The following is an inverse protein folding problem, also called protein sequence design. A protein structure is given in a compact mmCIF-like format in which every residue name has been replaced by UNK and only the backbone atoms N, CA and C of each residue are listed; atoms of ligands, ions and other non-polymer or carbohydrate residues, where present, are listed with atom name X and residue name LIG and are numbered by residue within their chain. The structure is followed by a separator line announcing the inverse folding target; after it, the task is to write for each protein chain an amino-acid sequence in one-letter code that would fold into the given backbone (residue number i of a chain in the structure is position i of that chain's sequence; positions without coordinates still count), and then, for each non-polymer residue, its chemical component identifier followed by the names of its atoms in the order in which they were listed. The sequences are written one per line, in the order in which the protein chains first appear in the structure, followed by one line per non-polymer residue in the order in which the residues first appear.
data_IF_427364347480
#
_entry.id   IF_427364347480
#
_cell.length_a   1.000
_cell.length_b   1.000
_cell.length_c   1.000
_cell.angle_alpha   90.00
_cell.angle_beta   90.00
_cell.angle_gamma   90.00
#
_symmetry.space_group_name_H-M   'P 1'
#
loop_
_entity.id
_entity.type
_entity.pdbx_description
1 polymer ?
#
# COMPACT_ATOMS: atom_id res chain seq x y z
N UNK A 1 25.80 -4.99 -12.08
CA UNK A 1 24.93 -5.78 -11.66
C UNK A 1 24.35 -5.23 -10.11
N UNK A 2 23.26 -4.93 -10.13
CA UNK A 2 22.32 -4.55 -8.99
C UNK A 2 22.89 -5.20 -7.36
N UNK A 3 23.78 -4.23 -6.88
CA UNK A 3 24.46 -4.60 -5.72
C UNK A 3 23.35 -5.02 -4.06
N UNK A 4 22.21 -5.01 -4.38
CA UNK A 4 21.65 -4.99 -3.62
C UNK A 4 21.04 -6.53 -2.94
N UNK A 5 21.50 -7.21 -2.07
CA UNK A 5 21.09 -8.55 -1.63
C UNK A 5 19.72 -8.66 -0.61
N UNK A 6 19.06 -9.90 -0.66
CA UNK A 6 17.47 -10.32 -0.25
C UNK A 6 17.98 -9.17 1.59
N UNK A 7 18.92 -9.56 2.43
CA UNK A 7 19.09 -9.35 3.60
C UNK A 7 19.43 -8.07 3.88
N UNK A 8 20.01 -6.91 2.61
CA UNK A 8 20.32 -5.66 2.96
C UNK A 8 18.73 -4.81 2.75
N UNK A 9 18.06 -5.30 1.84
CA UNK A 9 16.87 -4.80 1.32
C UNK A 9 15.74 -5.39 2.43
N UNK A 10 16.08 -6.22 3.19
CA UNK A 10 14.87 -6.62 4.35
C UNK A 10 15.43 -5.50 5.24
N UNK A 11 16.49 -4.85 5.51
CA UNK A 11 17.06 -3.81 6.58
C UNK A 11 16.72 -2.92 6.24
N UNK A 12 16.73 -2.37 4.93
CA UNK A 12 15.95 -1.04 4.48
C UNK A 12 14.87 -1.11 4.24
N UNK A 13 14.07 -1.93 4.15
CA UNK A 13 12.53 -1.62 4.33
C UNK A 13 12.00 -1.59 5.81
N UNK A 14 12.92 -2.04 6.43
CA UNK A 14 12.70 -1.46 8.05
C UNK A 14 12.89 0.17 7.99
N UNK A 15 14.20 0.49 7.77
CA UNK A 15 14.88 2.23 8.12
C UNK A 15 14.15 3.05 7.27
N UNK A 16 13.51 2.27 5.50
CA UNK A 16 12.74 3.39 4.73
C UNK A 16 11.40 3.13 4.49
N UNK A 17 10.90 3.75 4.06
CA UNK A 17 8.57 3.30 4.27
C UNK A 17 8.74 3.16 2.88
N UNK A 18 9.01 3.81 1.82
CA UNK A 18 8.96 3.77 0.32
C UNK A 18 9.86 3.00 -0.23
N UNK A 19 9.82 2.36 -1.18
CA UNK A 19 11.01 1.99 -2.31
C UNK A 19 11.54 2.64 -3.18
N UNK A 20 11.12 4.11 -2.83
CA UNK A 20 12.17 5.50 -3.92
C UNK A 20 13.05 5.86 -3.04
N UNK A 21 13.11 5.98 -1.27
CA UNK A 21 13.90 6.15 -1.00
C UNK A 21 15.00 5.05 -0.56
N UNK A 22 14.79 4.15 -0.64
CA UNK A 22 15.52 2.60 -0.81
C UNK A 22 15.95 2.92 -2.07
N UNK A 23 15.68 3.51 -3.25
CA UNK A 23 16.44 3.40 -4.96
C UNK A 23 17.52 4.62 -4.82
N UNK A 24 17.09 5.82 -4.06
CA UNK A 24 18.06 7.39 -4.16
C UNK A 24 19.29 6.89 -3.08
N UNK A 25 19.28 5.71 -2.16
CA UNK A 25 20.35 5.32 -1.28
C UNK A 25 21.06 4.65 -2.36
N UNK A 26 21.09 3.82 -3.34
CA UNK A 26 21.42 2.66 -4.00
C UNK A 26 21.99 3.70 -5.40
N UNK A 27 20.99 4.61 -5.67
CA UNK A 27 21.35 5.53 -7.26
C UNK A 27 20.55 4.08 -8.10
N UNK A 28 19.83 3.66 -7.56
CA UNK A 28 18.70 2.90 -9.06
C UNK A 28 17.05 3.78 -8.60
N UNK A 29 16.49 2.82 -9.96
CA UNK A 29 15.23 3.50 -9.74
C UNK A 29 14.37 2.45 -8.83
N UNK A 30 13.17 3.13 -8.54
CA UNK A 30 11.78 2.66 -7.57
C UNK A 30 11.63 1.54 -8.53
N UNK A 31 11.45 1.76 -9.71
CA UNK A 31 10.95 0.16 -10.00
C UNK A 31 11.86 -0.99 -9.96
N UNK A 32 13.68 -1.04 -9.69
CA UNK A 32 14.35 -1.81 -9.82
C UNK A 32 14.29 -2.42 -8.76
N UNK A 33 14.01 -1.92 -7.81
CA UNK A 33 13.74 -1.74 -6.26
C UNK A 33 12.76 -3.03 -5.78
N UNK A 34 11.17 -2.40 -6.77
CA UNK A 34 9.97 -3.22 -6.38
C UNK A 34 10.60 -4.46 -7.53
N UNK A 35 11.24 -4.30 -8.62
CA UNK A 35 11.72 -5.72 -9.04
C UNK A 35 12.47 -7.26 -8.18
N UNK A 36 13.40 -6.03 -7.46
CA UNK A 36 14.29 -6.73 -6.86
C UNK A 36 13.67 -7.73 -5.76
N UNK A 37 12.47 -6.86 -4.93
CA UNK A 37 11.44 -6.90 -3.75
C UNK A 37 10.51 -8.28 -4.51
N UNK A 38 10.25 -8.25 -5.89
CA UNK A 38 9.25 -9.69 -6.37
C UNK A 38 9.99 -10.84 -6.12
N UNK A 39 11.41 -10.89 -6.93
CA UNK A 39 11.72 -11.55 -7.07
C UNK A 39 13.01 -12.43 -5.79
N UNK A 40 12.96 -11.21 -4.73
CA UNK A 40 13.08 -12.29 -3.36
C UNK A 40 11.86 -12.62 -2.67
N UNK A 41 10.62 -12.21 -2.84
CA UNK A 41 9.55 -12.58 -2.11
C UNK A 41 9.01 -11.93 -1.26
N UNK A 42 9.53 -10.60 -1.11
CA UNK A 42 9.39 -9.51 -0.18
C UNK A 42 8.15 -8.65 -0.68
N UNK A 43 7.76 -8.23 0.45
CA UNK A 43 6.08 -7.43 0.16
C UNK A 43 6.28 -6.09 0.10
N UNK A 44 5.37 -5.47 0.28
CA UNK A 44 5.14 -3.65 0.78
C UNK A 44 5.77 -3.55 1.85
N UNK A 45 6.82 -2.93 1.95
CA UNK A 45 7.24 -2.04 3.16
C UNK A 45 5.98 -0.99 3.52
N UNK A 46 5.22 -0.28 2.30
CA UNK A 46 4.13 0.27 2.53
C UNK A 46 3.33 -0.13 4.03
N UNK A 47 2.88 0.72 4.92
CA UNK A 47 2.32 0.01 5.99
C UNK A 47 1.26 0.17 5.48
N UNK A 48 0.70 -1.05 5.40
CA UNK A 48 -1.04 -1.35 5.51
C UNK A 48 -1.13 -0.69 6.97
N UNK A 49 -2.36 -0.13 7.51
CA UNK A 49 -2.70 0.84 8.32
C UNK A 49 -3.85 -0.23 8.88
N UNK A 50 -4.16 -1.91 8.72
CA UNK A 50 -5.35 -2.08 8.91
C UNK A 50 -6.46 -1.86 9.68
N UNK A 51 -5.72 -1.46 11.23
CA UNK A 51 -7.20 -1.07 12.22
C UNK A 51 -7.64 0.22 11.76
N UNK A 52 -6.64 1.11 11.54
CA UNK A 52 -7.25 2.60 10.77
C UNK A 52 -7.79 2.13 9.69
N UNK A 53 -7.86 1.39 8.72
CA UNK A 53 -8.87 0.85 7.95
C UNK A 53 -10.24 0.38 8.57
N UNK A 54 -10.22 -0.72 9.32
CA UNK A 54 -11.25 -1.36 10.54
C UNK A 54 -12.13 0.00 10.47
N UNK A 55 -11.47 0.82 11.44
CA UNK A 55 -12.29 2.27 12.03
C UNK A 55 -13.10 2.95 10.79
N UNK A 56 -12.10 2.71 9.88
CA UNK A 56 -12.76 3.48 8.25
C UNK A 56 -14.13 3.24 8.27
N UNK A 57 -14.05 1.94 8.01
CA UNK A 57 -15.06 1.01 7.26
C UNK A 57 -16.09 1.03 8.44
N UNK A 58 -15.89 0.77 9.83
CA UNK A 58 -16.85 0.78 10.85
C UNK A 58 -17.65 2.05 10.88
N UNK A 59 -16.99 2.82 10.66
CA UNK A 59 -17.75 4.20 10.41
C UNK A 59 -18.63 4.90 10.07
N UNK A 60 -18.08 4.48 8.16
CA UNK A 60 -18.69 4.64 7.20
C UNK A 60 -20.00 3.51 7.23
N UNK A 61 -20.21 2.23 7.95
CA UNK A 61 -21.29 0.99 8.22
C UNK A 61 -21.99 1.91 9.52
N UNK A 62 -21.72 2.66 10.04
CA UNK A 62 -22.73 3.44 10.90
C UNK A 62 -23.49 4.42 10.49
N UNK A 63 -22.99 4.76 9.17
CA UNK A 63 -23.36 5.91 8.52
C UNK A 63 -22.54 7.43 8.13
N UNK A 64 -21.55 7.09 8.75
CA UNK A 64 -20.69 8.38 8.33
C UNK A 64 -20.04 8.36 6.72
N UNK A 65 -19.88 9.58 6.34
CA UNK A 65 -19.62 10.29 5.39
C UNK A 65 -18.54 9.92 4.37
N UNK A 66 -18.17 9.40 3.54
CA UNK A 66 -16.80 9.39 2.95
C UNK A 66 -16.06 10.34 3.40
N UNK A 67 -16.21 11.26 2.67
CA UNK A 67 -15.90 12.83 2.60
C UNK A 67 -15.50 13.02 3.96
N UNK A 68 -16.29 12.99 5.25
CA UNK A 68 -16.00 13.21 6.71
C UNK A 68 -15.21 12.47 7.07
N UNK A 69 -14.75 11.25 6.66
CA UNK A 69 -13.71 10.01 6.80
C UNK A 69 -12.50 10.56 6.10
N UNK A 70 -12.79 10.90 4.73
CA UNK A 70 -11.56 11.61 3.91
C UNK A 70 -10.89 12.76 5.17
N UNK A 71 -11.40 13.91 5.21
CA UNK A 71 -10.38 14.65 6.30
C UNK A 71 -10.13 14.35 7.84
N UNK A 72 -11.74 13.33 8.95
CA UNK A 72 -10.91 12.80 9.83
C UNK A 72 -9.72 12.47 9.95
N UNK A 73 -9.46 11.11 8.66
CA UNK A 73 -7.71 10.34 8.55
C UNK A 73 -7.08 10.87 8.01
N UNK A 74 -6.77 11.99 7.57
CA UNK A 74 -6.23 13.08 6.31
C UNK A 74 -5.83 12.35 5.10
N UNK A 75 -7.41 11.97 4.44
CA UNK A 75 -7.11 10.98 3.66
C UNK A 75 -7.12 11.25 2.44
N UNK A 76 -6.66 11.38 0.75
CA UNK A 76 -7.66 11.94 -0.42
C UNK A 76 -9.10 10.86 -0.19
N UNK A 77 -10.23 11.55 -1.01
CA UNK A 77 -11.62 10.98 -0.85
C UNK A 77 -11.44 9.53 -1.42
N UNK A 78 -10.71 9.86 -2.91
CA UNK A 78 -10.13 8.42 -3.24
C UNK A 78 -9.77 7.58 -2.83
N UNK A 79 -8.56 7.89 -1.95
CA UNK A 79 -7.81 6.05 -0.87
C UNK A 79 -9.19 5.98 0.08
N UNK A 80 -10.01 6.83 0.86
CA UNK A 80 -10.85 6.67 1.53
C UNK A 80 -11.94 5.47 1.01
N UNK A 81 -12.10 5.99 -0.52
CA UNK A 81 -13.28 5.07 -0.73
C UNK A 81 -12.68 3.59 -1.27
N UNK A 82 -11.63 3.89 -1.79
CA UNK A 82 -10.69 2.61 -2.28
C UNK A 82 -10.53 1.80 -0.77
N UNK A 83 -9.98 1.89 0.30
CA UNK A 83 -10.03 1.29 1.60
C UNK A 83 -11.42 0.92 2.32
N UNK A 84 -12.40 1.70 1.92
CA UNK A 84 -14.06 1.11 2.45
C UNK A 84 -14.50 -0.30 1.32
N UNK A 85 -13.77 -0.09 -0.11
CA UNK A 85 -14.52 -0.99 -1.02
C UNK A 85 -12.97 -2.12 -1.16
N UNK A 86 -12.33 -2.23 -0.54
CA UNK A 86 -11.06 -3.15 -0.55
C UNK A 86 -11.35 -3.86 0.87
N UNK A 87 -11.92 -3.65 1.84
CA UNK A 87 -12.33 -4.39 3.19
C UNK A 87 -13.08 -4.41 3.32
N UNK A 88 -14.50 -4.02 2.61
CA UNK A 88 -15.71 -4.55 2.34
C UNK A 88 -15.76 -5.86 1.68
N UNK A 89 -16.34 -6.95 2.71
CA UNK A 89 -16.80 -8.49 1.48
C UNK A 89 -16.65 -7.81 0.14
N UNK A 90 -16.08 -8.72 -0.83
CA UNK A 90 -16.75 -8.37 -2.34
C UNK A 90 -18.71 -8.93 -2.34
N UNK A 91 -19.09 -8.20 -3.25
CA UNK A 91 -19.73 -8.39 -3.87
C UNK A 91 -19.29 -9.03 -5.01
N UNK A 92 -19.08 -10.14 -5.62
CA UNK A 92 -18.16 -10.71 -6.79
C UNK A 92 -17.90 -9.80 -7.69
N UNK A 93 -16.80 -9.42 -7.40
CA UNK A 93 -16.27 -8.48 -9.15
C UNK A 93 -16.03 -9.70 -9.85
N UNK A 94 -16.62 -9.72 -10.86
CA UNK A 94 -16.26 -10.69 -11.70
C UNK A 94 -15.00 -9.88 -12.71
N UNK A 95 -14.26 -10.94 -12.75
CA UNK A 95 -12.72 -10.33 -13.53
C UNK A 95 -12.70 -10.33 -15.45
N UNK A 96 -13.71 -9.08 -15.37
CA UNK A 96 -13.32 -8.60 -16.99
C UNK A 96 -11.71 -8.25 -17.10
N UNK A 97 -11.42 -9.56 -17.82
CA UNK A 97 -9.95 -8.84 -18.41
C UNK A 97 -10.44 -8.21 -19.37
N UNK A 98 -9.93 -6.98 -19.95
CA UNK A 98 -9.96 -6.40 -21.47
C UNK A 98 -8.54 -7.34 -21.95
N UNK A 99 -8.80 -7.35 -23.19
CA UNK A 99 -8.41 -7.75 -24.33
C UNK A 99 -7.26 -7.16 -24.94
#
# INVERSE_FOLDING_TARGET
MAAITKAQLEKLQKKFITDAAIGEQFGITRQAVHQLRKKFGLGSSLKDNPQRNQKIVKAYESGESGTALAKKYKLSISQTYRIINDNRKPAKKTKKRKK
#
